data_IF_552430376552
#
_entry.id   IF_552430376552
#
_cell.length_a   1.000
_cell.length_b   1.000
_cell.length_c   1.000
_cell.angle_alpha   90.00
_cell.angle_beta   90.00
_cell.angle_gamma   90.00
#
_symmetry.space_group_name_H-M   'P 1'
#
loop_
_entity.id
_entity.type
_entity.pdbx_description
1 polymer ?
#
# COMPACT_ATOMS: atom_id res chain seq x y z
N UNK A 1 -15.13 19.76 -29.57
CA UNK A 1 -15.12 20.08 -28.16
C UNK A 1 -14.85 18.58 -27.57
N UNK A 2 -12.85 17.92 -27.33
CA UNK A 2 -12.85 16.90 -26.57
C UNK A 2 -13.07 17.24 -25.04
N UNK A 3 -13.90 16.56 -24.44
CA UNK A 3 -14.17 16.37 -23.02
C UNK A 3 -13.27 15.47 -22.49
N UNK A 4 -12.05 16.69 -22.00
CA UNK A 4 -11.15 16.00 -21.19
C UNK A 4 -11.69 15.51 -19.77
N UNK A 5 -12.29 14.05 -20.21
CA UNK A 5 -12.60 13.03 -18.36
C UNK A 5 -11.27 13.87 -17.69
N UNK A 6 -11.36 14.80 -16.61
CA UNK A 6 -10.83 14.60 -15.59
C UNK A 6 -11.23 13.32 -14.69
N UNK A 7 -10.27 12.07 -14.87
CA UNK A 7 -10.16 11.01 -14.08
C UNK A 7 -9.27 11.77 -12.98
N UNK A 8 -10.15 11.68 -11.77
CA UNK A 8 -9.19 11.79 -10.73
C UNK A 8 -8.26 10.51 -10.34
N UNK A 9 -6.97 11.10 -10.03
CA UNK A 9 -6.05 10.09 -9.52
C UNK A 9 -5.92 9.67 -8.75
N UNK A 10 -6.31 7.93 -8.28
CA UNK A 10 -5.94 7.56 -7.39
C UNK A 10 -5.06 7.40 -6.22
N UNK A 11 -3.73 8.36 -6.65
CA UNK A 11 -3.54 8.44 -5.40
C UNK A 11 -3.87 10.01 -4.71
N UNK A 12 -4.59 11.00 -5.41
CA UNK A 12 -5.03 12.19 -4.51
C UNK A 12 -6.19 11.82 -4.37
N UNK A 13 -6.88 11.01 -4.89
CA UNK A 13 -8.11 10.54 -3.84
C UNK A 13 -7.65 9.65 -2.56
N UNK A 14 -6.74 8.86 -2.94
CA UNK A 14 -6.38 8.14 -1.23
C UNK A 14 -5.88 9.25 -0.59
N UNK A 15 -5.06 10.26 -0.68
CA UNK A 15 -4.44 11.47 0.14
C UNK A 15 -5.48 11.89 0.99
N UNK A 16 -6.77 12.26 0.41
CA UNK A 16 -7.93 13.04 0.33
C UNK A 16 -8.61 12.02 1.57
N UNK A 17 -8.80 10.75 1.43
CA UNK A 17 -9.80 9.65 2.81
C UNK A 17 -8.83 9.68 3.80
N UNK A 18 -7.30 9.31 3.61
CA UNK A 18 -6.11 9.41 4.46
C UNK A 18 -5.80 10.70 5.17
N UNK A 19 -6.07 11.81 4.66
CA UNK A 19 -5.37 12.72 5.04
C UNK A 19 -4.08 12.61 5.22
N UNK A 20 -3.21 11.90 4.35
CA UNK A 20 -2.01 11.90 4.25
C UNK A 20 -1.32 12.45 2.96
N UNK A 21 -0.18 12.97 2.53
CA UNK A 21 0.93 13.00 1.88
C UNK A 21 1.95 11.80 1.23
N UNK A 22 1.05 11.43 0.05
CA UNK A 22 2.34 10.22 -0.45
C UNK A 22 3.15 10.57 -0.86
N UNK A 23 4.07 9.66 -0.87
CA UNK A 23 5.91 9.26 -1.52
C UNK A 23 5.05 9.53 -2.89
N UNK A 24 6.35 9.47 -3.85
CA UNK A 24 6.08 10.26 -5.26
C UNK A 24 5.83 8.78 -6.42
N UNK A 25 6.82 7.87 -5.57
CA UNK A 25 6.91 6.42 -6.65
C UNK A 25 5.96 5.59 -6.21
N UNK A 26 4.92 5.43 -5.09
CA UNK A 26 4.15 5.00 -4.33
C UNK A 26 2.82 6.01 -5.00
N UNK A 27 2.56 7.05 -5.20
CA UNK A 27 1.86 8.14 -6.16
C UNK A 27 1.79 7.21 -7.75
N UNK A 28 3.00 6.73 -8.61
CA UNK A 28 3.26 6.67 -9.79
C UNK A 28 2.57 5.09 -9.88
N UNK A 29 2.86 4.24 -8.79
CA UNK A 29 2.13 3.19 -8.62
C UNK A 29 0.79 3.01 -9.00
N UNK A 30 -0.28 3.27 -7.60
CA UNK A 30 -1.61 3.84 -7.82
C UNK A 30 -2.33 4.47 -9.16
N UNK A 31 -1.27 5.45 -10.03
CA UNK A 31 -1.94 6.35 -10.99
C UNK A 31 -1.77 5.35 -12.07
N UNK A 32 -0.93 4.44 -12.13
CA UNK A 32 -0.39 3.44 -13.23
C UNK A 32 -1.22 1.97 -13.26
N UNK A 33 -1.15 1.67 -12.26
CA UNK A 33 -0.89 0.36 -11.92
C UNK A 33 -2.96 0.01 -10.74
N UNK A 34 -2.73 0.97 -9.61
CA UNK A 34 -3.89 1.22 -8.69
C UNK A 34 -3.33 -0.23 -7.73
N UNK A 35 -3.56 -1.48 -8.38
CA UNK A 35 -3.32 -2.69 -7.24
C UNK A 35 -2.45 -3.44 -8.01
N UNK A 36 -1.71 -4.72 -7.32
CA UNK A 36 -1.07 -5.49 -8.01
C UNK A 36 -1.10 -7.03 -6.89
N UNK A 37 -1.26 -7.98 -7.37
CA UNK A 37 -1.66 -9.31 -6.94
C UNK A 37 -0.21 -10.21 -7.41
N UNK A 38 0.76 -10.88 -6.68
CA UNK A 38 1.68 -11.77 -6.87
C UNK A 38 0.95 -13.11 -6.51
N UNK A 39 1.09 -13.74 -7.62
CA UNK A 39 0.36 -15.16 -7.88
C UNK A 39 1.61 -16.41 -7.41
N UNK A 40 3.00 -16.32 -7.59
CA UNK A 40 4.10 -17.11 -7.05
C UNK A 40 3.89 -16.94 -5.99
N UNK A 41 4.35 -15.95 -5.04
CA UNK A 41 4.54 -15.37 -3.55
C UNK A 41 2.93 -15.39 -2.78
N UNK A 42 1.91 -15.72 -3.51
CA UNK A 42 0.57 -15.10 -2.55
C UNK A 42 0.66 -14.03 -2.06
N UNK A 43 1.42 -12.53 -2.21
CA UNK A 43 1.62 -11.38 -2.02
C UNK A 43 0.79 -10.49 -2.59
N UNK A 44 -0.01 -9.54 -2.30
CA UNK A 44 -0.76 -8.48 -2.86
C UNK A 44 -0.75 -7.23 -2.04
N UNK A 45 -0.23 -6.21 -3.51
CA UNK A 45 -0.20 -4.61 -2.83
C UNK A 45 -1.15 -3.94 -2.61
N UNK A 46 -1.73 -3.40 -1.73
CA UNK A 46 -2.89 -2.69 -1.69
C UNK A 46 -2.71 -1.28 -2.18
N UNK A 47 -4.12 -0.89 -2.73
CA UNK A 47 -4.09 0.38 -3.35
C UNK A 47 -5.45 1.09 -3.62
N UNK A 48 -6.38 1.14 -5.19
CA UNK A 48 -7.41 1.39 -5.36
C UNK A 48 -7.32 1.38 -6.95
N UNK A 49 -8.17 0.82 -7.19
CA UNK A 49 -8.84 0.72 -8.88
C UNK A 49 -10.29 1.56 -8.52
N UNK A 50 -10.77 1.76 -10.02
CA UNK A 50 -11.69 2.16 -10.19
C UNK A 50 -13.36 1.33 -9.95
N UNK A 51 -14.10 1.38 -9.07
CA UNK A 51 -15.19 0.75 -8.54
C UNK A 51 -14.53 -0.52 -7.72
N UNK A 52 -13.56 -0.50 -7.07
CA UNK A 52 -13.25 -0.81 -5.59
C UNK A 52 -14.56 -0.69 -4.59
N UNK A 53 -14.77 -1.27 -3.56
CA UNK A 53 -15.00 -0.76 -2.38
C UNK A 53 -14.41 -0.19 -1.24
N UNK A 54 -14.35 0.86 -1.15
CA UNK A 54 -13.38 1.63 -0.15
C UNK A 54 -13.43 0.75 1.04
N UNK A 55 -14.04 -0.19 1.83
CA UNK A 55 -14.43 -0.68 3.10
C UNK A 55 -13.81 -2.17 2.97
N UNK A 56 -13.27 -2.26 1.93
CA UNK A 56 -12.76 -3.85 2.31
C UNK A 56 -11.01 -4.05 1.30
N UNK A 57 -10.77 -5.09 1.75
CA UNK A 57 -9.72 -5.25 1.03
C UNK A 57 -9.77 -6.10 -0.64
N UNK A 58 -8.98 -5.16 -1.54
CA UNK A 58 -7.45 -4.63 -1.24
C UNK A 58 -7.17 -3.26 -1.27
N UNK A 59 -8.65 -2.43 -1.05
CA UNK A 59 -8.53 -0.96 -0.69
C UNK A 59 -7.52 -0.45 0.02
N UNK A 60 -6.30 0.36 -0.02
CA UNK A 60 -5.25 0.80 1.17
C UNK A 60 -6.24 1.61 2.06
N UNK A 61 -7.33 1.98 1.78
CA UNK A 61 -7.97 2.94 2.70
C UNK A 61 -8.57 2.24 3.41
N UNK A 62 -9.34 0.76 3.31
CA UNK A 62 -9.76 -0.17 4.10
C UNK A 62 -8.93 -0.83 4.85
N UNK A 63 -7.50 -1.14 4.28
CA UNK A 63 -6.46 -1.89 5.01
C UNK A 63 -6.22 -0.94 6.11
N UNK A 64 -5.90 0.34 5.85
CA UNK A 64 -5.12 1.10 6.68
C UNK A 64 -6.50 1.45 7.86
N UNK A 65 -7.90 1.63 7.89
CA UNK A 65 -8.83 2.24 8.66
C UNK A 65 -9.21 0.93 9.78
N UNK A 66 -8.76 -0.18 8.85
CA UNK A 66 -9.11 -1.33 10.09
C UNK A 66 -7.93 -2.08 10.71
N UNK A 67 -7.05 -1.53 10.62
CA UNK A 67 -5.15 -2.29 11.44
C UNK A 67 -5.29 -0.87 12.22
N UNK A 68 -5.85 0.04 12.26
CA UNK A 68 -5.43 1.23 12.45
C UNK A 68 -5.28 1.44 14.02
N UNK A 69 -5.99 0.63 14.62
CA UNK A 69 -6.33 0.89 16.46
C UNK A 69 -5.30 -0.56 17.07
N UNK A 70 -5.68 -1.65 15.71
CA UNK A 70 -4.93 -2.45 16.85
C UNK A 70 -3.47 -2.88 16.30
N UNK A 71 -2.67 -2.29 15.31
CA UNK A 71 -1.39 -1.86 15.11
C UNK A 71 -0.88 -0.47 16.01
N UNK A 72 -1.55 0.13 16.51
CA UNK A 72 -1.20 1.43 16.47
C UNK A 72 -0.79 2.31 15.37
N UNK A 73 -1.43 2.53 14.65
CA UNK A 73 -0.18 2.72 13.76
C UNK A 73 -0.21 4.58 13.67
N UNK A 74 0.62 4.78 13.16
CA UNK A 74 0.59 6.27 13.30
C UNK A 74 0.22 6.81 12.34
N UNK A 75 -0.26 8.57 12.41
CA UNK A 75 -0.85 9.21 11.52
C UNK A 75 -0.66 9.36 9.73
N UNK A 76 0.86 9.19 9.29
CA UNK A 76 1.49 8.87 8.62
C UNK A 76 1.84 7.45 8.25
N UNK A 77 1.30 6.45 9.01
CA UNK A 77 1.34 5.35 8.44
C UNK A 77 0.08 4.52 7.73
N UNK A 78 0.34 3.91 6.50
CA UNK A 78 -0.61 3.56 5.63
C UNK A 78 -0.75 2.12 5.37
N UNK A 79 -1.32 1.05 5.06
CA UNK A 79 -1.33 -0.29 4.91
C UNK A 79 -1.54 -0.57 3.89
N UNK A 80 0.29 -1.36 3.21
CA UNK A 80 0.06 -1.24 1.97
C UNK A 80 -0.04 -2.67 1.47
N UNK A 81 0.32 -4.33 2.84
CA UNK A 81 -0.08 -5.41 2.24
C UNK A 81 0.07 -6.11 3.49
N UNK A 82 -0.65 -7.29 3.81
CA UNK A 82 -0.29 -8.46 4.75
C UNK A 82 0.99 -9.10 4.44
N UNK A 83 1.21 -9.27 5.08
CA UNK A 83 2.52 -10.17 5.58
C UNK A 83 2.35 -11.46 5.37
N UNK A 84 3.22 -12.73 4.99
CA UNK A 84 2.44 -14.15 5.11
C UNK A 84 2.50 -14.64 6.94
N UNK A 85 2.48 -13.39 7.25
CA UNK A 85 2.17 -14.44 8.73
C UNK A 85 1.04 -13.63 9.52
N UNK A 86 -0.02 -14.40 9.89
CA UNK A 86 -1.50 -14.00 10.40
C UNK A 86 -1.46 -12.46 11.12
N UNK A 87 -0.06 -12.33 12.18
CA UNK A 87 -0.32 -11.26 12.56
C UNK A 87 0.80 -9.53 12.07
N UNK A 88 0.99 -10.16 10.87
CA UNK A 88 2.27 -9.30 10.76
C UNK A 88 1.35 -8.81 9.09
N UNK A 89 1.73 -7.06 9.06
CA UNK A 89 1.26 -6.34 8.08
C UNK A 89 2.47 -5.42 7.64
N UNK A 90 2.77 -4.88 6.49
CA UNK A 90 3.36 -4.24 5.73
C UNK A 90 2.68 -2.51 5.88
N UNK A 91 3.89 -1.78 6.05
CA UNK A 91 2.82 -0.45 5.81
C UNK A 91 3.94 0.52 5.32
N UNK A 92 3.73 1.42 5.00
CA UNK A 92 4.15 2.32 4.23
C UNK A 92 4.21 4.01 5.44
N UNK A 93 5.14 4.52 5.56
CA UNK A 93 5.38 5.53 6.78
C UNK A 93 5.78 6.88 5.38
N UNK A 94 4.45 7.34 5.34
CA UNK A 94 4.37 8.07 4.23
C UNK A 94 5.37 9.62 4.27
N UNK A 95 5.83 9.93 5.36
CA UNK A 95 6.41 11.29 5.94
C UNK A 95 7.77 11.04 5.35
N UNK A 96 8.46 9.40 5.83
CA UNK A 96 9.84 9.23 5.84
C UNK A 96 10.00 8.38 4.51
N UNK A 97 9.08 8.05 3.75
CA UNK A 97 8.85 6.63 2.78
C UNK A 97 9.99 5.66 2.72
N UNK A 98 9.64 5.22 4.45
CA UNK A 98 10.39 3.91 4.69
C UNK A 98 8.78 2.98 4.81
N UNK A 99 9.63 1.36 4.11
CA UNK A 99 8.60 0.57 4.36
C UNK A 99 9.18 -0.34 5.37
N UNK A 100 8.39 -0.96 6.42
CA UNK A 100 7.94 -1.27 7.69
C UNK A 100 7.36 -2.74 7.78
N UNK A 101 7.91 -3.85 8.16
CA UNK A 101 6.69 -4.85 8.46
C UNK A 101 6.62 -4.48 10.14
N UNK A 102 5.65 -4.61 10.56
CA UNK A 102 5.12 -4.31 11.87
C UNK A 102 3.84 -5.86 12.27
N UNK A 103 4.32 -6.47 13.10
CA UNK A 103 3.47 -7.27 14.23
C UNK A 103 2.42 -7.12 15.15
N UNK A 104 2.00 -7.12 15.52
CA UNK A 104 0.48 -7.14 16.41
C UNK A 104 0.91 -6.61 17.92
N UNK A 105 1.88 -7.05 18.47
CA UNK A 105 2.82 -6.87 19.69
C UNK A 105 3.61 -5.63 19.42
N UNK A 106 3.75 -4.79 18.06
CA UNK A 106 4.33 -3.49 17.83
C UNK A 106 5.82 -3.72 17.84
N UNK A 107 6.26 -5.09 17.31
CA UNK A 107 7.55 -5.27 16.73
C UNK A 107 7.66 -4.58 15.29
N UNK A 108 8.29 -3.60 15.39
CA UNK A 108 8.45 -2.86 13.42
C UNK A 108 9.95 -3.27 13.32
N UNK A 109 9.88 -3.74 12.10
CA UNK A 109 11.06 -3.94 11.13
C UNK A 109 11.61 -3.05 10.07
N UNK A 110 12.15 -2.39 9.99
CA UNK A 110 12.55 -1.64 8.28
C UNK A 110 12.69 -2.80 7.16
N UNK A 111 12.03 -2.52 6.28
CA UNK A 111 12.30 -3.62 4.96
C UNK A 111 13.39 -2.93 3.96
N UNK A 112 12.69 -1.27 3.69
CA UNK A 112 13.36 -0.93 2.65
C UNK A 112 13.13 0.75 2.75
N UNK A 113 14.19 1.60 1.92
CA UNK A 113 14.39 3.03 2.44
C UNK A 113 12.97 3.78 1.31
N UNK A 114 12.28 2.82 0.07
CA UNK A 114 11.15 3.37 -0.59
C UNK A 114 10.48 2.05 -0.90
N UNK A 115 9.06 2.62 -1.44
CA UNK A 115 8.02 1.74 -2.07
C UNK A 115 8.71 1.42 -2.86
N UNK A 116 9.51 1.92 -4.10
CA UNK A 116 10.20 1.46 -4.88
C UNK A 116 10.92 0.35 -4.71
N UNK A 117 11.95 0.58 -3.84
CA UNK A 117 12.87 -0.51 -3.26
C UNK A 117 12.56 -1.75 -2.55
N UNK A 118 11.05 -1.63 -1.94
CA UNK A 118 10.47 -3.18 -1.60
C UNK A 118 9.66 -3.70 -2.72
N UNK A 119 9.30 -3.06 -4.08
CA UNK A 119 8.16 -3.48 -4.92
C UNK A 119 9.30 -4.27 -5.92
N UNK A 120 11.00 -3.21 -5.94
CA UNK A 120 11.38 -4.39 -7.10
C UNK A 120 12.15 -5.95 -6.07
N UNK A 121 12.48 -5.78 -4.78
CA UNK A 121 12.41 -7.15 -4.50
C UNK A 121 11.23 -8.52 -4.40
N UNK A 122 10.36 -7.47 -4.06
CA UNK A 122 9.06 -8.54 -4.45
C UNK A 122 8.85 -9.22 -5.83
N UNK A 123 8.83 -8.18 -7.01
CA UNK A 123 8.90 -8.67 -8.12
C UNK A 123 10.44 -9.65 -8.39
N UNK A 124 11.81 -9.60 -8.07
CA UNK A 124 12.54 -10.39 -8.03
C UNK A 124 11.88 -11.94 -7.09
N UNK A 125 11.29 -11.44 -6.25
CA UNK A 125 11.06 -12.71 -5.36
C UNK A 125 9.84 -13.45 -6.41
N UNK A 126 9.04 -12.96 -7.14
CA UNK A 126 8.22 -13.68 -8.00
C UNK A 126 8.05 -14.13 -9.06
N UNK A 127 9.64 -13.50 -9.66
CA UNK A 127 10.21 -14.08 -10.86
C UNK A 127 11.16 -15.12 -10.67
N UNK A 128 11.49 -15.56 -9.16
CA UNK A 128 12.77 -16.02 -8.90
C UNK A 128 11.63 -17.65 -8.41
N UNK A 129 10.17 -17.65 -8.39
CA UNK A 129 9.21 -18.54 -8.03
C UNK A 129 8.62 -19.22 -8.95
N UNK A 130 9.09 -18.19 -10.50
CA UNK A 130 8.41 -19.23 -11.41
C UNK A 130 8.82 -20.15 -11.82
#
# INVERSE_FOLDING_TARGET
MGQRSFKVKASSFIQLQLSVNLPEDYKEFLDTTGYLCFDNISQEIYGYEQGFDIEKLPCVIAATKNNKEDYSLDPTEIVISHANYEDHIIILNTQTSYIFEISLDGYKKKLANSFSDWLSVMLARNEANN
#
